data_IF_948293972438
#
_entry.id   IF_948293972438
#
_cell.length_a   1.000
_cell.length_b   1.000
_cell.length_c   1.000
_cell.angle_alpha   90.00
_cell.angle_beta   90.00
_cell.angle_gamma   90.00
#
_symmetry.space_group_name_H-M   'P 1'
#
loop_
_entity.id
_entity.type
_entity.pdbx_description
1 polymer ?
#
# COMPACT_ATOMS: atom_id res chain seq x y z
N UNK A 1 4.95 30.03 -7.50
CA UNK A 1 5.18 28.54 -7.10
C UNK A 1 4.05 28.35 -6.16
N UNK A 2 3.74 27.05 -6.78
CA UNK A 2 2.05 26.47 -6.03
C UNK A 2 2.74 25.47 -5.31
N UNK A 3 2.25 26.08 -3.94
CA UNK A 3 2.91 25.06 -2.65
C UNK A 3 2.54 23.50 -3.07
N UNK A 4 2.76 22.57 -2.85
CA UNK A 4 2.41 20.85 -3.16
C UNK A 4 1.06 21.18 -1.64
N UNK A 5 0.27 20.63 -2.09
CA UNK A 5 -1.23 20.45 -1.02
C UNK A 5 -0.56 19.29 -0.41
N UNK A 6 -0.59 19.23 0.93
CA UNK A 6 -0.85 17.59 1.74
C UNK A 6 -1.49 16.49 1.47
N UNK A 7 -3.48 16.56 0.58
CA UNK A 7 -3.46 16.00 0.24
C UNK A 7 -2.92 15.19 -0.77
N UNK A 8 -2.29 15.60 -1.76
CA UNK A 8 -1.83 15.26 -3.08
C UNK A 8 -0.83 14.62 -2.78
N UNK A 9 0.21 14.53 -1.66
CA UNK A 9 0.95 14.11 -1.19
C UNK A 9 0.80 13.01 -0.24
N UNK A 10 -0.11 12.56 0.42
CA UNK A 10 -0.42 11.34 1.31
C UNK A 10 -1.01 10.97 0.47
N UNK A 11 -1.82 11.14 -1.02
CA UNK A 11 -2.61 10.35 -1.83
C UNK A 11 -1.64 9.78 -2.52
N UNK A 12 -0.29 10.50 -2.92
CA UNK A 12 0.92 9.46 -3.66
C UNK A 12 1.21 8.64 -2.97
N UNK A 13 1.73 8.55 -1.67
CA UNK A 13 2.49 7.69 -0.16
C UNK A 13 1.12 6.50 -0.49
N UNK A 14 -0.25 7.26 -0.24
CA UNK A 14 -0.72 5.95 0.03
C UNK A 14 -0.99 4.87 -1.20
N UNK A 15 -1.10 5.53 -2.57
CA UNK A 15 -1.46 4.67 -3.52
C UNK A 15 -0.07 4.03 -4.03
N UNK A 16 1.48 4.34 -3.45
CA UNK A 16 2.72 3.89 -3.89
C UNK A 16 2.84 2.41 -2.63
N UNK A 17 2.06 2.88 -1.45
CA UNK A 17 2.26 1.82 -0.34
C UNK A 17 0.91 1.00 -0.52
N UNK A 18 -0.37 1.12 -0.81
CA UNK A 18 -1.15 0.12 -1.39
C UNK A 18 -0.84 -0.59 -3.13
N UNK A 19 -0.15 0.08 -3.75
CA UNK A 19 0.06 -0.92 -4.80
C UNK A 19 1.60 -2.05 -4.05
N UNK A 20 2.57 -1.41 -3.44
CA UNK A 20 3.83 -2.24 -2.89
C UNK A 20 3.19 -3.37 -2.18
N UNK A 21 1.71 -3.11 -1.02
CA UNK A 21 1.45 -3.98 -0.24
C UNK A 21 0.65 -5.24 -1.24
N UNK A 22 -0.01 -4.77 -2.40
CA UNK A 22 -0.77 -5.67 -3.11
C UNK A 22 0.02 -6.41 -4.51
N UNK A 23 1.96 -5.77 -4.89
CA UNK A 23 2.51 -6.37 -5.25
C UNK A 23 3.06 -7.45 -4.41
N UNK A 24 3.46 -7.16 -3.27
CA UNK A 24 3.57 -8.10 -2.25
C UNK A 24 3.18 -9.29 -1.95
N UNK A 25 1.80 -9.20 -1.85
CA UNK A 25 0.15 -10.42 -1.65
C UNK A 25 0.53 -10.81 -2.77
N UNK A 26 0.54 -10.39 -4.18
CA UNK A 26 0.91 -11.54 -5.42
C UNK A 26 2.02 -12.33 -5.63
N UNK A 27 2.90 -11.72 -5.12
CA UNK A 27 4.13 -12.38 -5.30
C UNK A 27 4.20 -13.53 -4.34
N UNK A 28 4.01 -13.22 -3.42
CA UNK A 28 3.78 -14.19 -1.87
C UNK A 28 2.74 -15.39 -2.34
N UNK A 29 2.00 -14.88 -3.09
CA UNK A 29 0.76 -15.88 -3.40
C UNK A 29 1.07 -16.69 -4.57
N UNK A 30 1.52 -16.19 -5.83
CA UNK A 30 2.48 -16.86 -6.46
C UNK A 30 3.59 -17.83 -5.98
N UNK A 31 4.28 -17.62 -4.90
CA UNK A 31 5.42 -18.34 -4.71
C UNK A 31 5.04 -19.73 -3.97
N UNK A 32 3.61 -19.38 -2.93
CA UNK A 32 3.18 -19.99 -2.24
C UNK A 32 2.32 -21.51 -3.04
N UNK A 33 1.89 -20.55 -4.03
CA UNK A 33 0.60 -21.86 -4.89
C UNK A 33 2.14 -22.55 -5.70
N UNK A 34 3.29 -22.04 -6.12
CA UNK A 34 4.18 -22.88 -6.82
C UNK A 34 4.84 -23.84 -6.00
N UNK A 35 4.91 -23.34 -4.44
CA UNK A 35 5.32 -24.84 -3.63
C UNK A 35 4.28 -25.63 -3.94
N UNK A 36 2.93 -25.42 -2.96
CA UNK A 36 2.02 -25.59 -2.96
C UNK A 36 1.82 -27.07 -4.10
N UNK A 37 1.37 -26.39 -5.10
CA UNK A 37 1.58 -27.24 -6.04
C UNK A 37 2.30 -28.36 -6.79
N UNK A 38 3.36 -28.10 -5.93
CA UNK A 38 4.91 -29.42 -5.98
C UNK A 38 5.06 -30.44 -5.05
N UNK A 39 4.04 -30.24 -3.75
CA UNK A 39 3.89 -30.90 -3.01
C UNK A 39 2.52 -32.19 -2.89
N UNK A 40 1.43 -31.39 -3.69
CA UNK A 40 0.45 -32.21 -4.18
C UNK A 40 0.68 -32.75 -5.22
N UNK A 41 1.06 -32.28 -6.55
CA UNK A 41 1.51 -33.11 -7.69
C UNK A 41 2.38 -34.39 -7.20
N UNK A 42 3.79 -34.58 -6.27
CA UNK A 42 4.49 -35.38 -5.83
C UNK A 42 3.62 -36.43 -4.63
N UNK A 43 2.98 -35.96 -3.84
CA UNK A 43 1.60 -36.87 -2.78
C UNK A 43 0.82 -37.53 -4.25
N UNK A 44 0.27 -37.01 -5.49
CA UNK A 44 -0.61 -37.74 -6.35
C UNK A 44 0.47 -38.79 -7.34
N UNK A 45 1.66 -38.58 -7.29
CA UNK A 45 2.49 -39.38 -8.17
C UNK A 45 2.76 -40.85 -6.57
N UNK A 46 3.43 -40.41 -5.84
CA UNK A 46 3.21 -41.48 -4.79
C UNK A 46 1.87 -42.24 -4.62
N UNK A 47 0.75 -41.77 -4.46
CA UNK A 47 -0.43 -42.54 -4.58
C UNK A 47 -0.65 -43.44 -5.47
N UNK A 48 -0.58 -43.10 -6.84
CA UNK A 48 -0.57 -43.17 -8.06
C UNK A 48 -0.06 -44.78 -7.74
N UNK A 49 1.22 -44.26 -7.67
CA UNK A 49 2.50 -45.50 -7.75
C UNK A 49 1.94 -46.86 -6.74
N UNK A 50 1.57 -46.36 -5.32
CA UNK A 50 0.98 -47.33 -4.74
C UNK A 50 -0.14 -48.29 -4.43
N UNK A 51 -0.97 -47.82 -5.81
CA UNK A 51 -1.84 -48.26 -5.61
C UNK A 51 -1.87 -49.53 -7.26
N UNK A 52 -1.09 -48.53 -8.08
CA UNK A 52 -0.37 -49.56 -8.95
C UNK A 52 0.23 -50.65 -8.14
N UNK A 53 1.40 -50.44 -7.85
CA UNK A 53 2.04 -51.61 -6.68
C UNK A 53 1.12 -52.67 -5.87
N UNK A 54 -0.23 -52.51 -5.60
CA UNK A 54 -0.87 -53.29 -5.26
C UNK A 54 -1.80 -53.77 -6.13
N UNK A 55 -2.00 -53.24 -7.06
CA UNK A 55 -2.96 -54.34 -7.94
C UNK A 55 -2.10 -55.21 -8.92
N UNK A 56 -3.09 -56.76 -8.24
CA UNK A 56 -2.33 -57.82 -9.28
C UNK A 56 -1.76 -57.52 -10.42
N UNK A 57 -1.19 -58.25 -10.36
CA UNK A 57 -0.75 -58.28 -12.24
C UNK A 57 -1.60 -59.10 -13.27
N UNK A 58 -2.74 -58.02 -14.24
CA UNK A 58 -3.17 -58.16 -15.37
C UNK A 58 -2.67 -59.08 -15.99
N UNK A 59 -2.65 -60.05 -16.27
CA UNK A 59 -1.73 -61.14 -17.21
C UNK A 59 -1.64 -60.65 -18.67
N UNK A 60 -0.84 -60.36 -18.98
CA UNK A 60 -0.06 -60.43 -20.37
C UNK A 60 -0.83 -60.37 -21.63
N UNK A 61 -2.32 -60.28 -21.46
CA UNK A 61 -3.25 -60.34 -22.99
C UNK A 61 -3.96 -59.75 -23.07
N UNK A 62 -3.59 -58.08 -22.84
CA UNK A 62 -3.61 -57.11 -23.23
C UNK A 62 -2.58 -55.86 -23.95
N UNK A 63 -1.91 -56.91 -24.76
CA UNK A 63 -0.40 -56.35 -24.95
C UNK A 63 -1.47 -55.95 -26.42
N UNK A 64 -2.58 -55.80 -26.71
CA UNK A 64 -3.37 -54.99 -28.22
C UNK A 64 -3.85 -54.18 -27.85
N UNK A 65 -4.62 -53.80 -26.75
CA UNK A 65 -5.67 -52.34 -26.45
C UNK A 65 -4.92 -51.57 -27.06
N UNK A 66 -5.87 -50.86 -28.50
CA UNK A 66 -5.59 -50.18 -28.58
C UNK A 66 -5.09 -48.36 -27.99
N UNK A 67 -4.10 -47.96 -28.65
CA UNK A 67 -3.60 -46.98 -27.60
C UNK A 67 -4.61 -45.86 -27.89
N UNK A 68 -4.60 -44.90 -27.10
CA UNK A 68 -5.40 -43.97 -27.11
C UNK A 68 -4.82 -42.98 -28.38
N UNK A 69 -3.94 -42.76 -28.48
CA UNK A 69 -3.24 -42.25 -29.50
C UNK A 69 -3.39 -42.27 -30.67
N UNK A 70 -4.13 -43.86 -31.22
CA UNK A 70 -5.34 -43.93 -32.32
C UNK A 70 -6.58 -43.66 -32.30
N UNK A 71 -6.79 -43.40 -31.06
CA UNK A 71 -8.65 -42.55 -30.70
C UNK A 71 -8.58 -40.68 -31.12
N UNK A 72 -9.17 -41.20 -32.57
CA UNK A 72 -9.34 -39.40 -33.09
C UNK A 72 -9.44 -38.70 -31.59
N UNK A 73 -8.29 -37.42 -31.82
CA UNK A 73 -8.39 -36.23 -30.80
C UNK A 73 -9.69 -35.36 -30.76
N UNK A 74 -10.42 -35.62 -31.73
CA UNK A 74 -11.87 -35.51 -31.52
C UNK A 74 -13.07 -35.84 -30.54
N UNK A 75 -12.68 -37.61 -30.54
CA UNK A 75 -13.88 -37.93 -29.68
C UNK A 75 -13.65 -37.66 -27.87
N UNK A 76 -13.15 -37.37 -27.31
CA UNK A 76 -12.97 -36.79 -26.11
C UNK A 76 -12.96 -35.43 -26.02
N UNK A 77 -13.31 -34.87 -26.76
CA UNK A 77 -13.19 -33.28 -26.69
C UNK A 77 -14.74 -33.25 -25.98
N UNK A 78 -14.71 -33.29 -24.89
CA UNK A 78 -16.09 -32.71 -23.73
C UNK A 78 -15.53 -33.02 -22.37
N UNK A 79 -14.71 -31.75 -21.72
CA UNK A 79 -14.22 -31.29 -20.61
C UNK A 79 -12.73 -30.70 -20.76
N UNK A 80 -12.49 -29.49 -20.17
CA UNK A 80 -10.85 -29.12 -19.91
C UNK A 80 -10.68 -29.69 -18.65
N UNK A 81 -11.33 -30.70 -18.18
CA UNK A 81 -10.60 -31.49 -16.93
C UNK A 81 -9.99 -32.52 -17.19
N UNK A 82 -10.28 -33.34 -18.43
CA UNK A 82 -9.57 -34.50 -19.34
C UNK A 82 -7.99 -34.57 -20.12
N UNK A 83 -7.51 -32.77 -20.06
CA UNK A 83 -6.54 -32.59 -20.17
C UNK A 83 -5.63 -32.92 -19.81
N UNK A 84 -5.85 -32.87 -18.30
CA UNK A 84 -4.94 -33.36 -16.99
C UNK A 84 -4.50 -34.89 -16.97
N UNK A 85 -5.63 -35.80 -17.40
CA UNK A 85 -5.09 -36.93 -17.35
C UNK A 85 -4.05 -37.23 -18.46
N UNK A 86 -3.72 -37.05 -19.93
CA UNK A 86 -2.96 -37.06 -20.65
C UNK A 86 -1.47 -36.65 -20.34
N UNK A 87 -1.11 -35.43 -18.86
CA UNK A 87 0.02 -35.54 -18.66
C UNK A 87 0.76 -36.45 -17.61
N UNK A 88 0.37 -37.52 -17.23
CA UNK A 88 0.86 -38.49 -16.38
C UNK A 88 1.44 -39.94 -17.07
N UNK A 89 1.80 -39.97 -17.19
CA UNK A 89 2.37 -41.71 -17.63
C UNK A 89 3.19 -42.15 -16.49
N UNK A 90 2.81 -43.89 -16.70
CA UNK A 90 2.61 -44.82 -15.88
C UNK A 90 3.81 -46.13 -16.73
N UNK A 91 4.93 -46.17 -16.15
CA UNK A 91 5.68 -47.31 -16.97
C UNK A 91 5.82 -48.61 -15.45
N UNK A 92 5.48 -49.63 -15.80
CA UNK A 92 5.38 -51.00 -14.48
C UNK A 92 6.00 -51.95 -15.43
N UNK A 93 7.49 -52.04 -14.74
CA UNK A 93 7.80 -53.46 -14.86
C UNK A 93 7.80 -54.51 -14.06
N UNK A 94 7.64 -55.70 -14.43
CA UNK A 94 7.82 -57.14 -13.58
C UNK A 94 8.64 -58.01 -14.01
N UNK A 95 9.49 -58.41 -12.75
CA UNK A 95 10.96 -59.23 -13.24
C UNK A 95 12.03 -58.32 -13.82
N UNK A 96 11.89 -57.20 -14.03
CA UNK A 96 12.72 -56.19 -14.69
C UNK A 96 12.23 -56.12 -16.41
N UNK A 97 11.19 -56.78 -16.80
CA UNK A 97 10.56 -56.49 -18.15
C UNK A 97 9.26 -55.38 -17.75
N UNK A 98 9.48 -54.50 -18.70
CA UNK A 98 8.72 -53.77 -18.67
C UNK A 98 6.99 -53.83 -19.08
N UNK A 99 6.30 -54.44 -18.56
CA UNK A 99 4.99 -55.02 -19.09
C UNK A 99 3.87 -53.74 -19.53
N UNK A 100 3.71 -52.43 -18.81
CA UNK A 100 2.80 -51.58 -19.23
C UNK A 100 3.49 -49.99 -19.79
N UNK A 101 3.66 -49.72 -20.72
CA UNK A 101 3.80 -48.28 -20.98
C UNK A 101 2.69 -46.96 -21.34
N UNK A 102 2.46 -46.16 -20.83
CA UNK A 102 0.98 -45.67 -21.01
C UNK A 102 1.08 -44.35 -22.65
N UNK A 103 2.18 -44.47 -23.10
CA UNK A 103 2.74 -43.42 -23.81
C UNK A 103 3.76 -44.00 -24.94
N UNK A 104 3.98 -43.59 -26.25
CA UNK A 104 4.54 -44.16 -27.03
C UNK A 104 6.34 -44.42 -27.18
N UNK A 105 7.05 -45.13 -27.28
CA UNK A 105 8.13 -45.80 -27.11
C UNK A 105 9.34 -44.81 -27.55
N UNK A 106 9.41 -44.20 -27.75
CA UNK A 106 9.98 -42.87 -28.30
C UNK A 106 11.07 -42.65 -27.09
N UNK A 107 11.31 -43.17 -25.76
CA UNK A 107 11.99 -42.17 -24.91
C UNK A 107 12.76 -43.70 -23.64
N UNK A 108 13.10 -44.52 -24.72
CA UNK A 108 14.11 -45.79 -23.81
C UNK A 108 15.66 -45.31 -23.76
N UNK A 109 15.81 -43.80 -23.89
CA UNK A 109 17.75 -43.05 -23.91
C UNK A 109 17.95 -43.73 -22.09
N UNK A 110 18.16 -45.10 -21.57
CA UNK A 110 18.47 -45.47 -20.60
C UNK A 110 18.24 -44.76 -19.65
N UNK A 111 17.76 -44.10 -19.18
CA UNK A 111 17.05 -43.46 -17.90
C UNK A 111 16.58 -44.11 -16.81
N UNK A 112 17.56 -44.76 -16.11
CA UNK A 112 17.40 -45.01 -14.76
C UNK A 112 16.35 -44.37 -14.16
N UNK A 113 15.36 -44.61 -13.15
CA UNK A 113 14.26 -44.01 -12.33
C UNK A 113 14.81 -44.30 -11.32
N UNK A 114 15.77 -43.66 -9.68
CA UNK A 114 16.13 -44.56 -8.61
C UNK A 114 14.71 -44.57 -8.12
N UNK A 115 14.81 -45.39 -6.67
CA UNK A 115 12.92 -45.91 -5.73
C UNK A 115 13.31 -44.47 -5.60
N UNK A 116 12.27 -44.06 -5.27
CA UNK A 116 11.16 -42.49 -4.94
C UNK A 116 11.38 -41.16 -5.65
N UNK A 117 11.38 -39.53 -5.66
CA UNK A 117 11.44 -39.32 -6.28
C UNK A 117 12.61 -38.64 -6.89
N UNK A 118 12.78 -38.78 -8.38
CA UNK A 118 13.54 -37.91 -9.06
C UNK A 118 13.13 -36.81 -10.11
N UNK A 119 14.04 -35.78 -10.54
CA UNK A 119 13.65 -35.19 -11.48
C UNK A 119 14.77 -35.40 -12.90
N UNK A 120 14.33 -35.92 -14.24
CA UNK A 120 14.73 -36.19 -15.39
C UNK A 120 14.42 -35.40 -16.14
N UNK A 121 15.29 -34.75 -16.78
CA UNK A 121 15.55 -33.90 -18.04
C UNK A 121 15.55 -34.85 -19.07
N UNK A 122 14.31 -35.00 -20.13
CA UNK A 122 14.18 -35.94 -21.23
C UNK A 122 13.89 -35.07 -22.30
N UNK A 123 14.26 -35.48 -23.53
CA UNK A 123 14.36 -34.97 -24.39
C UNK A 123 13.14 -35.81 -25.49
N UNK A 124 12.12 -35.61 -25.87
CA UNK A 124 11.27 -36.29 -26.39
C UNK A 124 11.22 -36.37 -27.98
N UNK A 125 12.36 -35.15 -28.50
CA UNK A 125 12.11 -35.28 -30.13
C UNK A 125 13.62 -34.67 -30.27
N UNK A 126 14.23 -34.61 -31.37
CA UNK A 126 15.78 -34.42 -31.34
C UNK A 126 15.54 -32.84 -31.81
N UNK A 127 14.12 -32.24 -32.41
CA UNK A 127 14.32 -30.49 -32.40
C UNK A 127 13.50 -30.34 -31.75
N UNK A 128 13.02 -30.97 -30.62
CA UNK A 128 12.54 -29.99 -29.26
C UNK A 128 13.09 -30.00 -28.37
N UNK A 129 12.71 -28.70 -27.21
CA UNK A 129 13.22 -28.06 -26.12
C UNK A 129 13.31 -29.42 -25.45
N UNK A 130 14.51 -29.91 -24.28
CA UNK A 130 14.60 -31.48 -23.56
C UNK A 130 13.19 -30.41 -22.10
N UNK A 131 12.87 -31.08 -22.06
CA UNK A 131 11.29 -31.11 -20.90
C UNK A 131 12.19 -31.76 -19.47
N UNK A 132 11.59 -30.64 -18.71
CA UNK A 132 11.47 -31.58 -16.94
C UNK A 132 10.63 -32.39 -16.70
N UNK A 133 10.73 -33.49 -16.40
CA UNK A 133 9.76 -34.57 -15.46
C UNK A 133 10.21 -35.08 -14.12
N UNK A 134 8.97 -35.06 -13.23
CA UNK A 134 9.01 -35.36 -12.10
C UNK A 134 8.70 -37.41 -12.16
N UNK A 135 9.21 -37.39 -11.60
CA UNK A 135 9.05 -38.84 -11.51
C UNK A 135 8.84 -39.64 -10.06
N UNK A 136 8.28 -40.75 -9.23
CA UNK A 136 7.90 -41.40 -8.20
C UNK A 136 7.64 -42.70 -8.53
N UNK A 137 9.19 -43.78 -8.17
CA UNK A 137 9.74 -45.05 -8.70
C UNK A 137 9.14 -45.83 -7.13
N UNK A 138 8.38 -46.81 -7.57
CA UNK A 138 7.91 -47.69 -6.06
C UNK A 138 8.64 -49.31 -6.49
N UNK A 139 8.80 -49.75 -5.35
CA UNK A 139 9.13 -51.31 -6.09
C UNK A 139 8.94 -52.33 -5.07
N UNK A 140 7.99 -53.19 -5.10
CA UNK A 140 7.91 -54.53 -4.31
C UNK A 140 9.22 -55.15 -3.00
N UNK A 141 9.00 -55.44 -2.15
CA UNK A 141 10.04 -55.75 -1.53
C UNK A 141 10.71 -57.14 -1.87
N UNK A 142 10.11 -57.59 -2.91
CA UNK A 142 10.27 -59.32 -3.27
C UNK A 142 11.30 -58.62 -4.44
N UNK A 143 11.23 -57.72 -5.26
CA UNK A 143 11.48 -56.82 -6.61
C UNK A 143 10.76 -57.70 -7.61
N UNK A 144 9.75 -58.24 -7.67
CA UNK A 144 9.20 -58.77 -8.70
C UNK A 144 8.68 -57.85 -9.54
N UNK A 145 8.12 -56.15 -8.96
CA UNK A 145 7.45 -55.46 -9.92
C UNK A 145 7.87 -54.32 -8.89
N UNK A 146 7.97 -53.03 -10.01
CA UNK A 146 8.64 -51.85 -10.06
C UNK A 146 7.81 -51.12 -10.81
N UNK A 147 6.67 -50.09 -10.35
CA UNK A 147 5.95 -49.04 -10.78
C UNK A 147 6.49 -47.40 -11.22
N UNK A 148 6.59 -46.76 -11.91
CA UNK A 148 7.24 -45.32 -12.05
C UNK A 148 6.14 -44.43 -12.38
N UNK A 149 5.52 -43.66 -11.97
CA UNK A 149 4.64 -42.71 -12.28
C UNK A 149 5.57 -41.25 -12.75
N UNK A 150 5.15 -40.75 -13.57
CA UNK A 150 5.52 -39.37 -14.04
C UNK A 150 4.79 -38.49 -14.86
N UNK A 151 5.49 -37.22 -14.56
CA UNK A 151 4.33 -35.79 -15.05
C UNK A 151 5.36 -35.03 -15.31
N UNK A 152 5.05 -34.30 -16.37
CA UNK A 152 5.65 -33.10 -17.32
C UNK A 152 6.08 -32.07 -16.45
N UNK A 153 6.76 -31.41 -15.75
CA UNK A 153 7.26 -29.67 -14.66
C UNK A 153 7.03 -28.79 -15.70
N UNK A 154 7.06 -28.82 -16.86
CA UNK A 154 7.33 -27.65 -18.22
C UNK A 154 5.27 -27.23 -17.89
N UNK A 155 4.46 -28.55 -17.86
CA UNK A 155 3.11 -28.28 -18.15
C UNK A 155 2.53 -27.60 -16.94
N UNK A 156 2.87 -27.77 -15.74
CA UNK A 156 2.43 -27.15 -14.30
C UNK A 156 2.48 -25.79 -14.30
N UNK A 157 3.50 -25.09 -14.85
CA UNK A 157 3.95 -23.74 -14.86
C UNK A 157 2.64 -22.83 -15.81
N UNK A 158 2.55 -23.75 -16.49
CA UNK A 158 0.93 -23.15 -17.40
C UNK A 158 -0.10 -22.71 -16.20
N UNK A 159 -0.31 -24.18 -15.46
CA UNK A 159 -1.50 -24.10 -13.95
C UNK A 159 -1.19 -22.83 -13.65
N UNK A 160 -0.23 -22.95 -12.66
CA UNK A 160 0.23 -21.68 -11.28
C UNK A 160 -0.07 -20.51 -12.06
N UNK A 161 0.37 -20.19 -13.56
CA UNK A 161 0.33 -19.30 -14.07
C UNK A 161 -1.68 -18.83 -13.71
N UNK A 162 -1.92 -19.54 -14.59
CA UNK A 162 -4.00 -19.58 -14.87
C UNK A 162 -4.18 -19.57 -13.48
N UNK A 163 -3.92 -20.01 -12.53
CA UNK A 163 -4.50 -19.67 -11.18
C UNK A 163 -4.09 -18.03 -10.80
N UNK A 164 -3.21 -18.18 -10.98
CA UNK A 164 -2.73 -16.79 -10.37
C UNK A 164 -3.14 -15.37 -11.32
N UNK A 165 -3.03 -15.57 -12.74
CA UNK A 165 -4.35 -14.89 -13.59
C UNK A 165 -5.75 -14.92 -12.63
N UNK A 166 -6.31 -15.95 -12.88
CA UNK A 166 -7.68 -15.89 -12.06
C UNK A 166 -7.51 -15.11 -10.50
N UNK A 167 -6.78 -15.48 -9.82
CA UNK A 167 -6.86 -14.14 -8.62
C UNK A 167 -6.77 -12.86 -8.90
N UNK A 168 -5.36 -12.86 -9.66
CA UNK A 168 -5.37 -12.02 -9.99
C UNK A 168 -6.37 -10.69 -11.16
N UNK A 169 -7.19 -11.20 -11.87
CA UNK A 169 -7.62 -10.51 -12.36
C UNK A 169 -9.13 -9.61 -11.01
N UNK A 170 -9.40 -10.35 -10.66
CA UNK A 170 -10.55 -10.11 -9.72
C UNK A 170 -9.97 -9.02 -8.70
N UNK A 171 -8.56 -9.08 -8.16
CA UNK A 171 -7.85 -7.97 -7.10
C UNK A 171 -7.36 -7.17 -8.08
N UNK A 172 -7.49 -7.09 -9.29
CA UNK A 172 -7.26 -5.55 -10.38
C UNK A 172 -8.53 -5.15 -10.12
N UNK A 173 -9.85 -5.57 -9.90
CA UNK A 173 -10.54 -4.65 -9.56
C UNK A 173 -11.07 -4.02 -7.61
N UNK A 174 -10.39 -4.35 -6.96
CA UNK A 174 -10.62 -4.59 -6.03
C UNK A 174 -9.19 -3.35 -5.26
N UNK A 175 -8.54 -3.72 -5.81
CA UNK A 175 -7.74 -2.62 -5.67
C UNK A 175 -7.69 -0.83 -6.21
N UNK A 176 -8.44 -0.49 -7.23
CA UNK A 176 -8.89 0.90 -7.76
C UNK A 176 -10.11 0.84 -6.52
N UNK A 177 -11.01 0.23 -6.32
CA UNK A 177 -11.95 0.11 -5.31
C UNK A 177 -11.67 1.00 -4.02
N UNK A 178 -10.47 0.15 -3.71
CA UNK A 178 -10.04 0.55 -2.10
C UNK A 178 -9.40 1.87 -2.00
N UNK A 179 -8.54 1.81 -3.39
CA UNK A 179 -8.02 3.43 -3.35
C UNK A 179 -9.29 4.46 -3.16
N UNK A 180 -9.91 4.23 -4.11
CA UNK A 180 -11.04 5.03 -4.01
C UNK A 180 -11.52 5.98 -2.51
N UNK A 181 -11.89 4.51 -2.19
CA UNK A 181 -12.51 4.32 -0.63
C UNK A 181 -11.42 5.34 0.09
N UNK A 182 -10.14 4.94 0.10
CA UNK A 182 -9.23 5.45 1.40
C UNK A 182 -9.02 6.99 0.53
N UNK A 183 -8.98 7.35 -0.75
CA UNK A 183 -9.16 8.89 -1.52
C UNK A 183 -10.80 10.01 -0.87
N UNK A 184 -11.76 9.15 -0.91
CA UNK A 184 -12.88 9.71 -0.24
C UNK A 184 -12.31 9.81 1.80
N UNK A 185 -12.03 8.77 1.94
CA UNK A 185 -11.44 9.00 3.33
C UNK A 185 -10.88 10.13 4.08
N UNK A 186 -9.85 10.14 3.48
CA UNK A 186 -8.79 11.26 3.40
C UNK A 186 -9.33 12.18 3.05
N UNK A 187 -9.85 12.87 2.17
CA UNK A 187 -10.57 13.56 1.36
C UNK A 187 -11.34 14.34 2.88
N UNK A 188 -12.69 13.53 3.25
CA UNK A 188 -13.63 13.78 4.37
C UNK A 188 -12.13 13.96 5.61
N UNK A 189 -11.73 13.33 5.65
CA UNK A 189 -11.49 13.43 7.08
C UNK A 189 -10.38 14.79 7.15
N UNK A 190 -9.67 15.25 5.95
CA UNK A 190 -9.10 16.45 6.36
C UNK A 190 -9.74 17.80 5.85
N UNK A 191 -11.36 17.71 5.25
CA UNK A 191 -12.12 18.51 5.38
C UNK A 191 -12.35 19.47 6.92
N UNK A 192 -12.70 18.99 7.96
CA UNK A 192 -12.58 19.87 9.50
C UNK A 192 -11.14 20.33 9.17
N UNK A 193 -9.61 20.06 8.91
CA UNK A 193 -8.90 21.21 8.84
C UNK A 193 -8.61 21.83 8.29
N UNK A 194 -9.02 22.21 6.74
CA UNK A 194 -9.76 23.22 5.95
C UNK A 194 -10.57 24.19 6.86
N UNK A 195 -11.75 23.55 7.33
CA UNK A 195 -12.98 24.43 7.77
C UNK A 195 -11.73 25.40 9.03
N UNK A 196 -11.17 24.73 9.75
CA UNK A 196 -10.47 25.47 10.68
C UNK A 196 -9.39 26.19 10.20
N UNK A 197 -8.58 26.04 9.28
CA UNK A 197 -7.78 26.84 9.12
C UNK A 197 -8.21 28.15 8.39
N UNK A 198 -10.09 28.16 7.86
CA UNK A 198 -10.60 29.26 7.19
C UNK A 198 -11.11 30.04 8.19
N UNK A 199 -11.63 29.11 9.01
CA UNK A 199 -12.17 30.12 10.09
C UNK A 199 -10.88 30.92 11.01
N UNK A 200 -9.77 30.60 11.28
CA UNK A 200 -8.39 30.99 11.58
C UNK A 200 -8.21 32.39 11.16
N UNK A 201 -7.94 32.21 9.77
CA UNK A 201 -7.90 33.20 8.55
C UNK A 201 -8.98 34.78 8.75
N UNK A 202 -10.20 34.04 9.24
CA UNK A 202 -11.14 34.41 9.28
C UNK A 202 -11.24 35.86 10.38
N UNK A 203 -10.24 35.23 11.05
CA UNK A 203 -10.16 35.79 12.84
C UNK A 203 -9.87 37.36 13.00
N UNK A 204 -10.83 38.45 12.99
CA UNK A 204 -10.42 39.37 13.54
C UNK A 204 -9.79 39.43 14.57
N UNK A 205 -8.70 40.03 14.75
CA UNK A 205 -8.36 40.46 16.37
C UNK A 205 -9.14 41.59 17.09
N UNK A 206 -9.84 42.48 16.53
CA UNK A 206 -10.77 43.44 16.95
C UNK A 206 -11.64 43.12 17.44
N UNK A 207 -12.15 41.84 17.30
CA UNK A 207 -13.46 41.18 17.67
C UNK A 207 -13.54 40.49 18.93
N UNK A 208 -15.19 39.93 19.68
CA UNK A 208 -14.48 38.82 20.58
C UNK A 208 -14.95 37.51 19.96
N UNK A 209 -14.79 37.37 19.09
CA UNK A 209 -14.83 35.85 18.18
C UNK A 209 -13.78 35.07 18.80
N UNK A 210 -13.93 33.62 19.09
CA UNK A 210 -13.79 32.63 19.54
C UNK A 210 -13.29 31.58 18.67
N UNK A 211 -12.49 30.88 18.68
CA UNK A 211 -12.63 29.81 17.79
C UNK A 211 -13.60 28.53 18.57
N UNK A 212 -14.50 28.23 18.15
CA UNK A 212 -15.37 27.17 18.87
C UNK A 212 -14.47 25.59 18.95
N UNK A 213 -14.56 26.09 20.63
CA UNK A 213 -13.90 24.83 21.37
C UNK A 213 -14.08 23.19 20.53
N UNK A 214 -15.34 23.60 20.76
CA UNK A 214 -15.86 22.28 20.17
C UNK A 214 -15.94 21.58 19.02
N UNK A 215 -15.00 21.53 18.08
CA UNK A 215 -14.26 20.69 17.07
C UNK A 215 -15.06 19.23 17.32
N UNK A 216 -15.38 18.67 16.16
CA UNK A 216 -15.94 17.69 16.23
C UNK A 216 -14.62 16.40 16.43
N UNK A 217 -13.31 16.59 16.68
CA UNK A 217 -12.34 15.73 16.97
C UNK A 217 -11.78 16.20 17.93
N UNK A 218 -11.13 15.66 18.90
CA UNK A 218 -10.42 16.04 20.09
C UNK A 218 -8.71 16.34 19.97
N UNK A 219 -7.88 15.68 18.28
CA UNK A 219 -7.18 15.83 18.08
C UNK A 219 -7.19 17.52 17.59
N UNK A 220 -7.84 18.21 17.74
CA UNK A 220 -7.73 19.48 17.03
C UNK A 220 -8.05 20.64 18.21
N UNK A 221 -8.73 20.24 19.22
CA UNK A 221 -8.86 20.94 20.73
C UNK A 221 -8.14 21.78 20.95
N UNK A 222 -6.47 21.10 21.41
CA UNK A 222 -5.37 22.13 22.06
C UNK A 222 -4.88 22.67 21.00
N UNK A 223 -4.87 22.55 19.64
CA UNK A 223 -4.43 23.64 18.53
C UNK A 223 -5.40 24.28 18.72
N UNK A 224 -6.60 24.51 18.85
CA UNK A 224 -7.55 25.44 18.90
C UNK A 224 -7.60 26.55 20.14
N UNK A 225 -7.49 25.67 21.38
CA UNK A 225 -6.95 26.40 22.88
C UNK A 225 -5.48 27.37 22.84
N UNK A 226 -5.01 26.78 21.98
CA UNK A 226 -3.20 27.31 21.75
C UNK A 226 -3.82 28.82 21.46
N UNK A 227 -4.40 28.66 19.96
CA UNK A 227 -4.75 29.78 19.34
C UNK A 227 -5.59 30.56 19.95
N UNK A 228 -6.40 30.38 20.38
CA UNK A 228 -7.63 31.37 21.19
C UNK A 228 -6.70 31.76 22.41
N UNK A 229 -5.82 31.41 22.93
CA UNK A 229 -4.91 31.30 23.91
C UNK A 229 -3.95 32.65 23.73
N UNK A 230 -2.96 32.73 22.30
CA UNK A 230 -2.29 33.49 21.67
C UNK A 230 -3.18 34.73 21.59
N UNK A 231 -4.87 34.70 21.06
CA UNK A 231 -5.59 35.96 20.50
C UNK A 231 -5.22 36.63 21.60
N UNK A 232 -5.70 35.72 22.75
CA UNK A 232 -6.17 36.60 24.06
C UNK A 232 -4.71 37.58 24.22
N UNK A 233 -3.75 36.66 24.21
CA UNK A 233 -2.77 37.68 24.87
C UNK A 233 -2.41 38.74 23.85
N UNK A 234 -2.38 39.06 22.66
CA UNK A 234 -2.57 40.04 21.43
C UNK A 234 -3.90 40.74 21.94
N UNK A 235 -4.91 40.56 22.33
CA UNK A 235 -6.00 41.03 22.34
C UNK A 235 -5.49 42.33 23.84
N UNK A 236 -5.04 41.84 24.86
CA UNK A 236 -4.83 42.48 26.02
C UNK A 236 -3.63 43.14 25.73
N UNK A 237 -2.42 42.75 25.23
CA UNK A 237 -1.61 43.65 24.58
C UNK A 237 -1.75 45.36 24.07
N UNK A 238 -2.85 45.03 22.89
CA UNK A 238 -3.47 45.80 21.88
C UNK A 238 -4.42 47.01 23.29
N UNK A 239 -4.78 46.50 24.01
CA UNK A 239 -5.77 47.41 24.91
C UNK A 239 -4.90 47.85 25.95
N UNK A 240 -3.80 47.07 26.34
CA UNK A 240 -2.97 48.26 26.92
C UNK A 240 -1.94 49.32 26.21
N UNK A 241 -1.86 48.88 25.23
CA UNK A 241 -1.04 50.01 24.25
C UNK A 241 -2.13 50.93 24.20
N UNK A 242 -3.24 50.95 23.93
CA UNK A 242 -4.66 51.92 23.77
C UNK A 242 -4.43 52.58 24.86
N UNK A 243 -4.44 52.25 26.50
CA UNK A 243 -4.61 53.19 27.45
C UNK A 243 -3.48 53.59 27.28
N UNK A 244 -2.49 53.03 27.98
CA UNK A 244 -1.01 53.86 27.41
C UNK A 244 -0.89 55.15 26.48
N UNK A 245 -1.87 54.70 25.23
CA UNK A 245 -1.51 56.04 24.87
C UNK A 245 -2.87 56.82 25.14
N UNK A 246 -3.68 56.21 25.50
CA UNK A 246 -4.77 57.42 26.01
C UNK A 246 -4.25 58.56 27.42
N UNK A 247 -3.73 57.82 27.61
CA UNK A 247 -3.21 57.89 29.30
C UNK A 247 -1.86 59.48 29.21
N UNK A 248 -0.70 58.68 28.11
CA UNK A 248 -0.29 59.91 27.61
C UNK A 248 -0.27 60.81 27.16
N UNK A 249 -1.50 61.10 26.29
CA UNK A 249 -1.90 62.12 24.95
C UNK A 249 -3.03 62.97 26.06
N UNK A 250 -3.29 62.63 27.31
CA UNK A 250 -3.91 63.04 28.40
C UNK A 250 -3.04 63.56 29.58
N UNK A 251 -2.42 63.34 29.60
CA UNK A 251 -0.88 63.71 30.06
C UNK A 251 0.25 64.78 29.56
N UNK A 252 0.15 64.82 28.26
CA UNK A 252 0.69 65.46 27.75
C UNK A 252 -0.29 67.17 27.25
N UNK A 253 -1.53 66.68 27.23
CA UNK A 253 -3.09 67.94 26.86
C UNK A 253 -2.78 68.69 27.75
N UNK A 254 -2.42 68.85 28.90
CA UNK A 254 -2.34 69.26 30.02
C UNK A 254 -1.08 70.62 30.09
N UNK A 255 0.13 70.37 30.11
CA UNK A 255 0.93 70.66 29.67
C UNK A 255 1.13 71.75 28.68
N UNK A 256 0.69 70.74 27.69
CA UNK A 256 0.88 71.88 26.47
C UNK A 256 -0.39 72.84 26.03
N UNK A 257 -1.35 72.78 27.08
CA UNK A 257 -2.47 73.95 27.21
C UNK A 257 -1.95 74.92 28.29
N UNK A 258 -1.12 74.66 29.70
CA UNK A 258 -0.33 75.47 30.39
C UNK A 258 0.76 76.19 29.17
N UNK A 259 1.67 75.85 28.66
CA UNK A 259 2.41 76.00 28.00
C UNK A 259 2.04 77.23 27.23
N UNK A 260 0.47 76.89 26.23
CA UNK A 260 0.22 78.23 24.88
C UNK A 260 -0.62 78.99 26.03
N UNK A 261 -0.99 79.00 27.41
CA UNK A 261 -1.31 80.01 28.21
C UNK A 261 -0.42 81.10 27.89
N UNK A 262 0.61 80.16 28.77
CA UNK A 262 1.92 81.01 29.08
C UNK A 262 2.22 82.12 27.82
N UNK A 263 2.19 81.32 26.66
CA UNK A 263 2.80 82.13 25.30
C UNK A 263 1.83 82.85 25.23
N UNK A 264 0.13 82.98 25.21
CA UNK A 264 -0.59 84.11 25.32
C UNK A 264 -0.67 84.94 26.11
N UNK A 265 -0.23 84.67 27.32
CA UNK A 265 -0.06 86.20 28.12
C UNK A 265 1.16 87.13 27.22
N UNK A 266 2.13 85.90 27.27
CA UNK A 266 3.74 87.00 26.91
C UNK A 266 3.39 87.54 25.61
N UNK A 267 2.50 87.48 25.02
CA UNK A 267 1.97 87.77 23.44
C UNK A 267 1.20 88.84 24.29
N UNK A 268 0.53 88.79 24.64
CA UNK A 268 -0.17 90.73 25.45
C UNK A 268 -0.07 91.27 25.97
N UNK A 269 1.59 91.26 27.11
CA UNK A 269 1.69 92.08 27.69
C UNK A 269 3.04 92.96 26.62
N UNK A 270 2.72 94.87 26.74
CA UNK A 270 3.49 95.60 26.46
C UNK A 270 4.79 95.80 26.51
N UNK A 271 5.12 95.45 28.34
CA UNK A 271 6.17 95.92 28.92
C UNK A 271 7.52 95.05 28.51
N UNK A 272 8.61 95.58 27.87
CA UNK A 272 9.74 94.55 27.85
C UNK A 272 10.04 93.52 29.50
N UNK A 273 9.83 94.34 30.72
CA UNK A 273 10.56 93.62 31.48
C UNK A 273 9.44 92.26 32.21
N UNK A 274 7.88 93.10 31.52
CA UNK A 274 6.54 91.66 31.98
C UNK A 274 7.12 90.68 31.07
N UNK A 275 7.22 90.84 29.73
CA UNK A 275 7.21 89.80 28.28
C UNK A 275 8.83 88.92 28.89
N UNK A 276 9.61 89.18 29.89
CA UNK A 276 10.75 88.58 29.81
C UNK A 276 10.61 87.34 31.42
N UNK A 277 9.81 88.03 32.17
CA UNK A 277 9.27 87.16 32.87
C UNK A 277 8.07 86.10 32.90
N UNK A 278 7.89 86.45 31.69
CA UNK A 278 6.91 85.83 31.20
C UNK A 278 7.10 84.34 29.97
N UNK A 279 8.29 84.57 29.72
CA UNK A 279 9.67 83.69 28.90
C UNK A 279 9.95 82.84 30.10
N UNK A 280 10.43 83.46 30.72
CA UNK A 280 11.31 82.50 31.86
C UNK A 280 10.54 81.29 32.44
N UNK A 281 9.08 81.80 32.44
CA UNK A 281 8.21 80.63 33.05
C UNK A 281 7.98 79.69 32.21
N UNK A 282 7.76 80.21 31.08
CA UNK A 282 7.46 78.92 30.05
C UNK A 282 8.82 78.59 29.40
N UNK A 283 9.99 78.52 29.95
CA UNK A 283 10.65 78.04 29.66
C UNK A 283 11.30 77.02 30.03
N UNK A 284 10.69 77.67 32.09
CA UNK A 284 10.95 76.45 32.97
C UNK A 284 9.61 75.32 32.48
N UNK A 285 8.23 75.74 33.00
CA UNK A 285 7.46 75.00 32.78
C UNK A 285 8.07 74.03 31.40
N UNK A 286 8.43 74.36 30.05
CA UNK A 286 9.24 73.25 29.14
C UNK A 286 10.14 72.57 29.48
N UNK A 287 10.96 72.83 30.40
CA UNK A 287 12.12 71.89 31.09
C UNK A 287 11.33 71.19 32.14
N UNK A 288 10.12 71.35 32.58
CA UNK A 288 10.03 70.45 34.00
C UNK A 288 8.75 69.20 32.93
N UNK A 289 8.43 69.76 32.12
CA UNK A 289 7.36 68.59 30.58
C UNK A 289 8.07 67.64 30.39
N UNK A 290 9.63 67.95 29.59
CA UNK A 290 10.16 66.74 29.00
C UNK A 290 11.47 65.86 29.98
#
# INVERSE_FOLDING_TARGET
MTQPSLARHLWRWTLAALAAAWLALMLASYFAGMHEAGEITDGHLASAAHVLLQLPAIGAGAAGAPTPADADDDAIASGRHLKLASSVAVLVWENGVLVSDTRPPAQRGGVDFPRGYATTVVRQEPDQAPRRWRSFSAERADGSRKVTTMIDLDQPTRIVREVTFTIARPSLVVLPLVALLLWWAIRRGLRPLNALSNRVAALKLHGSERLDASHGYAEFASTVAAINGLVARLQSRAEAERAFASDVAHELRTPLAAIALQADVAAQHPDAASRARALERLQQEALRAG
#
